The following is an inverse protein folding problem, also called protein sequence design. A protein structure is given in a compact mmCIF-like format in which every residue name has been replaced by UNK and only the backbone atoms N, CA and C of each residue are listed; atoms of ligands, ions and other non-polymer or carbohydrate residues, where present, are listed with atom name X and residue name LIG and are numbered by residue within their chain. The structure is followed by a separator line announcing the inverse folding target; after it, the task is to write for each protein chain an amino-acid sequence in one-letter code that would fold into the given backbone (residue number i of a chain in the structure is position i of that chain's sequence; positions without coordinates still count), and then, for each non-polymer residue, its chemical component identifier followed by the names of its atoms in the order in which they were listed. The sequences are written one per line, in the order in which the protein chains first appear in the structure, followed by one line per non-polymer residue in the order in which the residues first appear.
data_IF_760885947934
#
_entry.id   IF_760885947934
#
_cell.length_a   1.000
_cell.length_b   1.000
_cell.length_c   1.000
_cell.angle_alpha   90.00
_cell.angle_beta   90.00
_cell.angle_gamma   90.00
#
_symmetry.space_group_name_H-M   'P 1'
#
loop_
_entity.id
_entity.type
_entity.pdbx_description
1 polymer ?
#
# COMPACT_ATOMS: atom_id res chain seq x y z
N UNK A 1 -19.12 13.29 8.66
CA UNK A 1 -18.51 14.32 10.74
C UNK A 1 -19.84 13.90 10.73
N UNK A 2 -20.94 14.62 10.74
CA UNK A 2 -22.44 14.45 11.24
C UNK A 2 -22.67 13.59 12.57
N UNK A 3 -22.30 12.12 11.61
CA UNK A 3 -22.40 10.87 12.65
C UNK A 3 -21.25 10.80 13.99
N UNK A 4 -20.07 11.60 13.58
CA UNK A 4 -19.25 11.80 14.54
C UNK A 4 -19.58 12.68 15.73
N UNK A 5 -20.33 13.84 15.34
CA UNK A 5 -20.79 14.79 16.07
C UNK A 5 -22.10 14.36 16.90
N UNK A 6 -22.94 13.13 16.76
CA UNK A 6 -24.32 12.67 17.13
C UNK A 6 -23.36 11.49 18.39
N UNK A 7 -22.56 10.78 18.21
CA UNK A 7 -22.04 10.05 19.16
C UNK A 7 -20.80 10.46 20.02
N UNK A 8 -19.91 11.33 19.67
CA UNK A 8 -19.38 12.09 20.93
C UNK A 8 -20.39 13.25 21.70
N UNK A 9 -20.55 13.13 22.71
CA UNK A 9 -20.95 14.02 23.83
C UNK A 9 -20.37 15.04 23.96
N UNK A 10 -21.35 16.08 24.18
CA UNK A 10 -20.92 17.45 23.94
C UNK A 10 -19.38 18.06 24.39
N UNK A 11 -19.94 17.70 25.44
CA UNK A 11 -18.94 18.13 26.58
C UNK A 11 -17.11 17.56 26.32
N UNK A 12 -17.17 16.22 25.21
CA UNK A 12 -16.07 15.75 24.73
C UNK A 12 -15.68 15.89 23.83
N UNK A 13 -16.66 17.02 22.64
CA UNK A 13 -16.21 17.09 21.41
C UNK A 13 -14.66 18.23 21.50
N UNK A 14 -14.89 18.92 22.18
CA UNK A 14 -13.78 20.03 22.12
C UNK A 14 -12.38 19.24 22.69
N UNK A 15 -12.75 18.17 23.43
CA UNK A 15 -11.07 17.67 23.94
C UNK A 15 -10.97 16.28 22.67
N UNK A 16 -11.70 16.23 21.71
CA UNK A 16 -11.66 14.65 20.94
C UNK A 16 -10.64 15.21 19.92
N UNK A 17 -9.71 14.51 19.95
CA UNK A 17 -8.50 14.69 18.72
C UNK A 17 -9.16 13.70 17.02
N UNK A 18 -8.86 14.45 16.04
CA UNK A 18 -9.39 14.00 14.92
C UNK A 18 -8.07 13.69 14.04
N UNK A 19 -7.58 12.63 13.63
CA UNK A 19 -6.93 11.97 12.83
C UNK A 19 -7.01 12.13 11.46
N UNK A 20 -6.64 12.45 10.44
CA UNK A 20 -6.38 11.88 8.38
C UNK A 20 -4.81 11.31 8.44
N UNK A 21 -4.85 9.99 8.90
CA UNK A 21 -4.00 9.47 7.65
C UNK A 21 -4.00 8.67 6.42
N UNK A 22 -3.25 9.81 5.43
CA UNK A 22 -3.73 8.70 4.15
C UNK A 22 -2.24 7.90 3.46
N UNK A 23 -2.60 6.91 2.94
CA UNK A 23 -1.53 5.61 2.36
C UNK A 23 -1.01 5.65 1.15
N UNK A 24 -1.26 4.61 0.21
CA UNK A 24 -0.55 4.06 -0.66
C UNK A 24 -0.85 5.25 -2.05
N UNK A 25 -2.27 5.01 -2.06
CA UNK A 25 -2.87 6.11 -3.17
C UNK A 25 -2.19 7.59 -3.10
N UNK A 26 -2.36 8.02 -1.57
CA UNK A 26 -1.50 9.52 -1.79
C UNK A 26 -0.46 9.81 -2.30
N UNK A 27 0.89 8.19 -1.62
CA UNK A 27 1.61 7.88 -2.26
C UNK A 27 1.81 8.21 -3.37
N UNK A 28 0.74 7.77 -4.52
CA UNK A 28 1.51 7.33 -5.93
C UNK A 28 0.66 8.89 -6.66
N UNK A 29 -0.60 9.37 -5.49
CA UNK A 29 -1.39 11.10 -6.03
C UNK A 29 0.55 11.90 -6.37
N UNK A 30 0.94 11.72 -4.99
CA UNK A 30 2.32 12.58 -4.92
C UNK A 30 3.33 12.53 -5.92
N UNK A 31 3.39 11.32 -6.34
CA UNK A 31 4.83 10.86 -7.60
C UNK A 31 4.03 11.79 -8.51
N UNK A 32 2.88 11.47 -8.83
CA UNK A 32 2.17 11.99 -10.11
C UNK A 32 2.19 13.71 -10.05
N UNK A 33 1.91 13.92 -8.93
CA UNK A 33 2.03 15.36 -8.92
C UNK A 33 1.92 15.81 -7.66
N UNK A 34 2.94 16.28 -6.63
CA UNK A 34 2.80 17.21 -5.22
C UNK A 34 1.90 18.01 -5.22
N UNK A 35 1.89 19.38 -6.32
CA UNK A 35 0.92 20.05 -5.34
C UNK A 35 -0.77 19.71 -5.91
N UNK A 36 -0.77 18.38 -6.51
CA UNK A 36 -2.15 17.90 -6.34
C UNK A 36 -2.44 16.89 -4.59
N UNK A 37 -1.25 16.36 -4.75
CA UNK A 37 -1.23 15.75 -3.18
C UNK A 37 -1.52 16.64 -2.28
N UNK A 38 -0.46 17.75 -2.38
CA UNK A 38 -1.04 19.21 -1.12
C UNK A 38 -2.19 19.25 -1.03
N UNK A 39 -2.52 20.13 -2.41
CA UNK A 39 -4.35 20.57 -2.19
C UNK A 39 -4.83 19.83 -1.40
N UNK A 40 -5.21 18.52 -1.74
CA UNK A 40 -5.95 17.16 -1.17
C UNK A 40 -5.38 17.28 0.28
N UNK A 41 -4.12 17.25 0.86
CA UNK A 41 -4.00 17.64 1.76
C UNK A 41 -4.36 18.84 2.83
N UNK A 42 -4.03 19.61 1.80
CA UNK A 42 -4.15 20.86 2.91
C UNK A 42 -5.72 21.36 3.01
N UNK A 43 -6.82 20.89 2.01
CA UNK A 43 -8.50 20.54 2.12
C UNK A 43 -8.34 19.85 3.32
N UNK A 44 -7.93 19.12 4.24
CA UNK A 44 -8.34 18.14 4.95
C UNK A 44 -7.29 18.31 7.15
N UNK A 45 -6.65 19.51 6.90
CA UNK A 45 -5.98 19.69 8.40
C UNK A 45 -6.24 20.13 9.33
N UNK A 46 -6.52 19.35 10.38
CA UNK A 46 -6.27 20.03 11.91
C UNK A 46 -6.11 19.36 13.16
N UNK A 47 -4.98 19.65 13.59
CA UNK A 47 -4.48 19.74 14.57
C UNK A 47 -4.03 18.26 15.65
N UNK A 48 -3.21 17.90 16.29
CA UNK A 48 -2.68 16.75 17.02
C UNK A 48 -2.26 16.50 18.75
N UNK A 49 -2.17 15.94 19.40
CA UNK A 49 -1.42 15.35 20.62
C UNK A 49 -1.90 13.85 21.14
N UNK A 50 -1.49 13.31 22.01
CA UNK A 50 -0.85 12.02 22.48
C UNK A 50 -0.63 11.68 23.40
N UNK A 51 -1.59 10.84 24.34
CA UNK A 51 -1.28 10.23 25.66
C UNK A 51 -0.83 8.99 25.41
N UNK A 52 -0.22 7.81 26.02
CA UNK A 52 0.17 6.96 26.08
C UNK A 52 -0.14 6.26 27.41
N UNK A 53 -0.53 4.89 27.32
CA UNK A 53 -0.57 4.30 28.99
C UNK A 53 -0.46 2.96 28.65
N UNK A 54 0.84 2.07 30.04
CA UNK A 54 1.51 1.00 29.98
C UNK A 54 0.70 0.04 30.28
N UNK A 55 1.34 -1.31 29.53
CA UNK A 55 0.85 -2.27 29.62
C UNK A 55 1.49 -3.44 29.56
N UNK A 56 1.76 -4.18 30.07
CA UNK A 56 2.65 -5.34 29.89
C UNK A 56 2.82 -6.64 29.33
N UNK A 57 4.12 -7.22 28.85
CA UNK A 57 4.57 -8.19 27.99
C UNK A 57 3.85 -9.21 27.43
N UNK A 58 2.60 -9.17 26.28
CA UNK A 58 2.75 -10.60 26.08
C UNK A 58 3.69 -10.69 24.56
N UNK A 59 3.53 -11.64 23.80
CA UNK A 59 4.45 -12.12 22.54
C UNK A 59 3.85 -11.26 21.48
N UNK A 60 4.11 -10.22 20.61
CA UNK A 60 3.58 -9.70 19.23
C UNK A 60 3.72 -10.23 18.25
N UNK A 61 2.73 -10.18 17.68
CA UNK A 61 1.85 -11.01 16.38
C UNK A 61 2.93 -10.00 15.05
N UNK A 62 3.28 -10.63 14.12
CA UNK A 62 3.81 -9.78 12.72
C UNK A 62 2.12 -9.19 12.65
N UNK A 63 2.24 -8.42 11.92
CA UNK A 63 1.57 -7.51 10.76
C UNK A 63 1.55 -8.23 9.32
N UNK A 64 0.45 -8.36 8.63
CA UNK A 64 0.43 -8.18 6.93
C UNK A 64 -0.68 -7.15 6.86
N UNK A 65 -0.72 -5.78 5.86
CA UNK A 65 -2.00 -5.27 5.72
C UNK A 65 -1.87 -5.42 4.08
N UNK A 66 -2.90 -5.34 3.66
CA UNK A 66 -3.13 -5.55 2.00
C UNK A 66 -4.24 -4.00 1.70
N UNK A 67 -3.76 -3.82 1.33
CA UNK A 67 -4.35 -2.17 0.48
C UNK A 67 -4.94 -2.61 -0.53
N UNK A 68 -5.29 -1.76 -1.33
CA UNK A 68 -5.47 -1.47 -3.17
C UNK A 68 -4.31 -0.93 -3.82
N UNK A 69 -3.13 -0.39 -3.00
CA UNK A 69 -2.57 0.54 -3.55
C UNK A 69 -0.89 -0.14 -3.18
N UNK A 70 -0.63 -0.65 -1.94
CA UNK A 70 0.52 -1.21 -1.47
C UNK A 70 0.07 -2.38 -0.83
N UNK A 71 0.94 -3.34 0.01
CA UNK A 71 0.59 -4.45 0.75
C UNK A 71 2.37 -4.18 1.80
N UNK A 72 2.37 -4.52 2.97
CA UNK A 72 2.93 -4.56 4.22
C UNK A 72 2.95 -5.53 4.70
N UNK A 73 4.33 -6.23 5.63
CA UNK A 73 4.78 -6.84 6.15
C UNK A 73 5.51 -6.49 7.30
N UNK A 74 5.10 -6.22 8.76
CA UNK A 74 6.17 -5.94 10.23
C UNK A 74 6.04 -7.18 10.86
N UNK A 75 7.37 -7.25 11.69
CA UNK A 75 7.26 -8.24 12.93
C UNK A 75 8.57 -7.87 13.23
N UNK A 76 8.85 -8.39 14.67
CA UNK A 76 10.00 -8.18 15.55
C UNK A 76 10.75 -9.82 14.92
N UNK A 77 11.82 -9.35 14.36
CA UNK A 77 12.57 -10.79 13.88
C UNK A 77 13.34 -11.20 15.21
N UNK A 78 13.75 -12.68 15.09
CA UNK A 78 14.47 -13.19 16.22
C UNK A 78 15.35 -13.12 16.84
N UNK A 79 16.66 -12.80 15.66
CA UNK A 79 17.85 -12.32 16.36
C UNK A 79 18.06 -11.00 16.14
N UNK A 80 17.05 -9.97 16.05
CA UNK A 80 17.37 -8.81 16.41
C UNK A 80 18.21 -8.02 15.30
N UNK A 81 18.74 -8.79 14.54
CA UNK A 81 19.74 -8.19 13.30
C UNK A 81 18.90 -8.32 12.13
N UNK A 82 18.51 -7.29 11.28
CA UNK A 82 18.18 -6.86 10.21
C UNK A 82 18.95 -6.37 9.23
N UNK A 83 19.76 -7.07 8.11
CA UNK A 83 20.53 -6.60 7.11
C UNK A 83 20.42 -5.62 6.27
N UNK A 84 19.18 -5.41 5.97
CA UNK A 84 18.87 -3.88 5.91
C UNK A 84 17.92 -2.67 6.81
N UNK A 85 19.34 -2.34 7.17
CA UNK A 85 18.63 -1.13 8.17
C UNK A 85 17.94 0.09 7.83
N UNK A 86 17.60 0.11 6.21
CA UNK A 86 16.58 0.65 5.82
C UNK A 86 14.99 0.24 6.58
N UNK A 87 14.85 -1.23 6.44
CA UNK A 87 14.05 -1.85 7.17
C UNK A 87 13.71 -1.75 8.36
N UNK A 88 14.49 -1.50 9.13
CA UNK A 88 14.68 -1.47 11.07
C UNK A 88 14.22 -0.49 11.32
N UNK A 89 13.00 -0.61 12.00
CA UNK A 89 12.40 0.61 12.86
C UNK A 89 12.90 0.78 14.24
N UNK A 90 13.54 1.20 15.33
CA UNK A 90 13.25 1.01 16.39
C UNK A 90 12.32 1.92 17.32
N UNK A 91 11.99 1.78 18.36
CA UNK A 91 11.24 2.67 19.38
C UNK A 91 11.31 1.93 20.75
N UNK A 92 10.95 2.54 21.57
CA UNK A 92 10.39 2.13 22.82
C UNK A 92 9.01 2.51 23.17
N UNK A 93 8.28 1.66 23.49
CA UNK A 93 6.76 1.36 24.10
C UNK A 93 6.90 0.82 25.32
N UNK A 94 6.22 1.39 26.10
CA UNK A 94 5.97 1.03 27.64
C UNK A 94 7.11 0.64 28.47
N UNK A 95 8.34 1.13 28.15
CA UNK A 95 9.36 1.06 28.87
C UNK A 95 10.35 -0.19 28.29
N UNK A 96 9.95 -0.88 26.89
CA UNK A 96 10.30 -1.80 26.44
C UNK A 96 10.75 -1.58 25.28
N UNK A 97 12.15 -1.75 24.72
CA UNK A 97 12.89 -1.25 23.66
C UNK A 97 12.86 -2.50 22.52
N UNK A 98 12.16 -2.12 20.95
CA UNK A 98 11.43 -2.86 20.33
C UNK A 98 12.39 -2.05 18.99
N UNK A 99 13.02 -3.56 18.42
CA UNK A 99 13.71 -3.77 16.74
C UNK A 99 12.64 -3.94 16.14
N UNK A 100 11.61 -3.57 15.28
CA UNK A 100 10.87 -4.04 13.98
C UNK A 100 11.25 -3.98 12.89
N UNK A 101 11.64 -5.15 12.07
CA UNK A 101 11.01 -5.55 10.53
C UNK A 101 9.65 -4.87 9.96
N UNK A 102 10.40 -3.89 9.02
CA UNK A 102 9.09 -3.21 8.55
C UNK A 102 9.40 -2.78 6.57
N UNK A 103 8.38 -3.67 6.16
CA UNK A 103 8.81 -2.56 4.73
C UNK A 103 7.50 -2.64 3.82
N UNK A 104 7.12 -1.91 3.28
CA UNK A 104 5.88 -1.32 2.40
C UNK A 104 6.00 -1.63 0.90
N UNK A 105 5.40 -2.72 0.19
CA UNK A 105 5.67 -2.84 -1.52
C UNK A 105 4.09 -2.48 -2.07
N UNK A 106 4.70 -0.66 -2.59
CA UNK A 106 3.87 0.31 -3.02
C UNK A 106 3.64 -0.95 -4.44
N UNK A 107 2.48 -0.22 -5.20
CA UNK A 107 2.18 -1.69 -5.97
C UNK A 107 1.69 -2.22 -6.50
N UNK A 108 2.09 -3.24 -4.79
CA UNK A 108 1.74 -4.34 -4.54
C UNK A 108 0.57 -5.20 -3.95
N UNK A 109 -0.18 -3.84 -3.92
CA UNK A 109 -2.09 -3.72 -3.35
C UNK A 109 -2.21 -4.42 -4.36
N UNK A 110 -3.86 -4.93 -3.84
CA UNK A 110 -4.64 -5.93 -5.05
C UNK A 110 -4.88 -5.21 -6.36
N UNK A 111 -5.42 -4.30 -6.38
CA UNK A 111 -5.93 -3.01 -7.28
C UNK A 111 -4.88 -2.42 -8.02
N UNK A 112 -3.88 -2.16 -7.64
CA UNK A 112 -2.48 -1.87 -8.62
C UNK A 112 -1.62 -2.69 -8.80
N UNK A 113 -1.28 -4.36 -8.32
CA UNK A 113 -1.00 -5.47 -9.16
C UNK A 113 -2.16 -5.69 -10.02
N UNK A 114 -3.19 -5.65 -9.97
CA UNK A 114 -4.73 -6.10 -11.38
C UNK A 114 -3.70 -4.97 -12.31
N UNK A 115 -3.24 -3.96 -12.18
CA UNK A 115 -3.65 -2.71 -13.20
C UNK A 115 -2.05 -3.05 -14.29
N UNK A 116 -1.19 -3.71 -12.94
CA UNK A 116 0.01 -3.98 -13.96
C UNK A 116 0.25 -5.03 -14.40
N UNK A 117 -1.01 -6.16 -13.84
CA UNK A 117 -1.18 -7.42 -15.03
C UNK A 117 -1.36 -7.11 -16.23
N UNK A 118 -2.82 -6.12 -16.28
CA UNK A 118 -3.28 -5.98 -17.26
C UNK A 118 -2.83 -5.18 -18.40
N UNK A 119 -1.77 -4.32 -17.82
CA UNK A 119 -0.80 -3.45 -18.18
C UNK A 119 0.47 -4.57 -19.59
N UNK A 120 0.96 -5.50 -18.65
CA UNK A 120 1.90 -6.66 -18.84
C UNK A 120 1.16 -7.00 -20.05
N UNK A 121 -0.23 -7.87 -19.87
CA UNK A 121 -0.43 -9.35 -20.83
C UNK A 121 -1.40 -8.87 -21.40
N UNK A 122 -1.91 -6.90 -22.12
CA UNK A 122 -2.72 -6.83 -22.93
C UNK A 122 -3.07 -7.48 -23.80
N UNK A 123 -4.23 -8.11 -23.46
CA UNK A 123 -5.24 -8.67 -24.80
C UNK A 123 -6.87 -8.49 -25.01
N UNK A 124 -7.57 -8.46 -25.69
CA UNK A 124 -8.54 -7.02 -25.91
C UNK A 124 -9.64 -8.27 -26.11
N UNK A 125 -10.36 -8.88 -25.45
CA UNK A 125 -11.69 -9.01 -25.75
C UNK A 125 -12.66 -9.53 -24.02
N UNK A 126 -13.72 -9.04 -24.52
CA UNK A 126 -14.84 -9.04 -23.38
C UNK A 126 -14.74 -7.95 -22.80
N UNK A 127 -16.77 -7.60 -22.13
CA UNK A 127 -17.02 -6.62 -21.85
C UNK A 127 -17.22 -5.76 -21.02
N UNK A 128 -16.00 -5.84 -19.99
CA UNK A 128 -15.24 -4.22 -19.62
C UNK A 128 -14.68 -3.72 -20.81
N UNK A 129 -14.83 -2.45 -20.77
CA UNK A 129 -13.81 -1.19 -21.60
C UNK A 129 -12.86 -0.47 -20.58
N UNK A 130 -11.77 -1.21 -20.61
CA UNK A 130 -10.77 -0.20 -19.99
C UNK A 130 -10.11 0.55 -21.17
N UNK A 131 -9.96 2.09 -20.72
CA UNK A 131 -9.34 2.81 -21.17
C UNK A 131 -7.77 2.92 -21.16
N UNK A 132 -6.91 2.65 -22.04
CA UNK A 132 -5.50 2.57 -22.01
C UNK A 132 -4.90 3.63 -21.57
N UNK A 133 -5.70 5.47 -21.49
CA UNK A 133 -4.86 6.22 -20.73
C UNK A 133 -5.19 6.48 -19.39
N UNK A 134 -6.23 5.47 -18.73
CA UNK A 134 -6.58 5.15 -17.28
C UNK A 134 -5.64 4.11 -16.68
N UNK A 135 -5.25 2.88 -17.77
CA UNK A 135 -4.34 1.86 -17.55
C UNK A 135 -2.70 2.48 -17.40
N UNK A 136 -2.51 3.26 -18.16
CA UNK A 136 -1.04 3.89 -17.87
C UNK A 136 -1.22 5.39 -16.97
N UNK A 137 -2.10 5.50 -16.26
CA UNK A 137 -2.61 6.97 -15.67
C UNK A 137 -1.64 6.84 -13.93
N UNK A 138 -0.89 5.47 -13.64
CA UNK A 138 -0.71 5.58 -12.64
C UNK A 138 0.93 5.40 -12.55
N UNK A 139 2.11 5.77 -11.57
CA UNK A 139 3.36 5.17 -11.56
C UNK A 139 3.60 3.74 -11.96
N UNK A 140 2.32 2.74 -11.22
CA UNK A 140 2.82 1.62 -11.25
C UNK A 140 2.89 0.75 -12.74
N UNK A 141 2.04 1.25 -13.41
CA UNK A 141 1.89 0.88 -15.16
C UNK A 141 2.88 1.31 -15.68
N UNK A 142 3.79 2.00 -15.49
CA UNK A 142 4.93 3.15 -16.44
C UNK A 142 5.82 1.90 -16.91
N UNK A 143 5.86 1.40 -16.28
CA UNK A 143 6.90 0.09 -16.75
C UNK A 143 6.61 -0.43 -17.80
N UNK A 144 5.26 -0.71 -17.98
CA UNK A 144 4.64 -1.83 -19.24
C UNK A 144 4.21 -0.57 -20.53
N UNK A 145 4.17 0.58 -20.09
CA UNK A 145 3.70 1.59 -21.10
C UNK A 145 3.95 1.25 -22.74
N UNK A 146 3.26 0.95 -23.79
CA UNK A 146 2.92 0.50 -24.72
C UNK A 146 2.42 1.37 -25.52
N UNK A 147 2.96 1.91 -26.84
CA UNK A 147 2.21 2.23 -28.41
C UNK A 147 1.04 0.97 -28.91
N UNK A 148 -0.13 1.24 -28.30
CA UNK A 148 -1.05 0.48 -28.95
C UNK A 148 -2.11 1.36 -30.08
N UNK A 149 -2.07 0.58 -31.00
CA UNK A 149 -3.26 1.18 -32.19
C UNK A 149 -4.39 1.29 -31.68
N UNK A 150 -5.24 1.20 -30.43
CA UNK A 150 -6.08 1.07 -29.78
C UNK A 150 -6.41 2.02 -28.55
N UNK A 151 -7.24 3.25 -28.24
CA UNK A 151 -7.69 3.88 -27.39
C UNK A 151 -8.27 2.97 -26.28
N UNK A 152 -8.56 2.05 -26.17
CA UNK A 152 -9.67 1.22 -25.44
C UNK A 152 -9.28 -0.01 -25.66
N UNK A 153 -9.31 -1.10 -24.85
CA UNK A 153 -9.62 -2.86 -25.16
C UNK A 153 -10.51 -3.58 -24.11
N UNK A 154 -10.94 -4.67 -24.14
CA UNK A 154 -11.99 -5.53 -23.24
C UNK A 154 -11.20 -6.17 -22.52
N UNK A 155 -11.59 -7.04 -21.48
CA UNK A 155 -10.94 -7.82 -20.85
C UNK A 155 -11.56 -9.31 -20.86
N UNK A 156 -11.12 -10.14 -20.80
CA UNK A 156 -11.84 -12.36 -20.97
C UNK A 156 -11.44 -12.48 -20.14
N UNK A 157 -12.28 -13.01 -18.64
CA UNK A 157 -12.04 -14.32 -18.01
C UNK A 157 -11.93 -15.29 -19.01
N UNK A 158 -11.00 -15.86 -18.56
CA UNK A 158 -10.47 -17.55 -18.91
C UNK A 158 -11.25 -18.17 -17.47
N UNK A 159 -11.60 -18.13 -16.31
CA UNK A 159 -12.00 -18.56 -15.24
C UNK A 159 -10.79 -19.73 -14.66
N UNK A 160 -9.57 -19.69 -15.13
CA UNK A 160 -8.81 -20.38 -15.05
C UNK A 160 -7.42 -20.19 -14.07
N UNK A 161 -7.75 -21.09 -12.50
CA UNK A 161 -6.92 -20.52 -11.25
C UNK A 161 -5.60 -20.85 -11.84
N UNK A 162 -5.00 -21.79 -12.55
CA UNK A 162 -3.63 -21.95 -12.10
C UNK A 162 -2.83 -20.70 -13.34
N UNK A 163 -3.59 -20.39 -14.53
CA UNK A 163 -3.34 -19.64 -15.42
C UNK A 163 -3.16 -18.47 -14.41
N UNK A 164 -3.83 -18.27 -13.92
CA UNK A 164 -4.14 -16.81 -13.61
C UNK A 164 -3.03 -16.60 -12.50
N UNK A 165 -2.63 -18.04 -11.38
CA UNK A 165 -1.34 -18.17 -10.45
C UNK A 165 -0.65 -17.41 -11.30
N UNK A 166 -0.43 -18.63 -12.16
CA UNK A 166 1.14 -18.30 -12.99
C UNK A 166 1.42 -17.12 -13.32
N UNK A 167 0.26 -16.03 -13.87
CA UNK A 167 0.61 -15.30 -14.87
C UNK A 167 0.83 -14.22 -14.02
N UNK A 168 0.42 -13.95 -12.65
CA UNK A 168 0.61 -13.24 -10.99
C UNK A 168 2.29 -13.44 -10.92
N UNK A 169 2.58 -14.82 -10.30
CA UNK A 169 3.95 -14.62 -9.99
C UNK A 169 4.88 -14.02 -10.98
N UNK A 170 4.49 -13.87 -12.17
CA UNK A 170 5.27 -12.93 -13.11
C UNK A 170 5.20 -11.59 -12.66
N UNK A 171 4.71 -11.10 -12.27
CA UNK A 171 4.79 -9.65 -11.61
C UNK A 171 5.80 -9.73 -10.56
N UNK A 172 6.55 -10.42 -10.08
CA UNK A 172 7.29 -10.60 -9.09
C UNK A 172 9.22 -10.90 -9.10
N UNK A 173 9.63 -10.06 -9.17
CA UNK A 173 11.35 -10.85 -9.56
C UNK A 173 12.11 -11.45 -8.12
N UNK A 174 11.99 -12.75 -8.24
CA UNK A 174 12.98 -13.17 -7.23
C UNK A 174 14.83 -13.98 -7.79
N UNK A 175 14.91 -13.30 -9.39
CA UNK A 175 15.88 -13.29 -9.43
C UNK A 175 17.09 -12.78 -8.83
N UNK A 176 16.90 -11.88 -8.41
CA UNK A 176 18.22 -11.09 -7.62
C UNK A 176 18.41 -11.06 -5.91
N UNK A 177 18.86 -11.42 -5.09
CA UNK A 177 18.71 -10.91 -3.61
C UNK A 177 20.20 -11.39 -3.45
N UNK A 178 20.70 -9.52 -2.56
CA UNK A 178 21.92 -9.15 -2.00
C UNK A 178 22.00 -9.71 -0.41
N UNK A 179 20.66 -10.20 -0.17
CA UNK A 179 20.41 -10.84 1.55
C UNK A 179 20.72 -12.00 1.62
N UNK A 180 20.64 -12.73 3.00
CA UNK A 180 20.28 -13.65 3.26
C UNK A 180 19.37 -14.65 2.42
N UNK A 181 17.91 -13.77 2.63
CA UNK A 181 17.02 -13.93 2.12
C UNK A 181 16.15 -12.67 2.05
N UNK A 182 14.79 -12.99 0.55
CA UNK A 182 14.66 -11.56 0.49
C UNK A 182 12.81 -12.37 0.26
N UNK A 183 11.74 -11.32 0.14
CA UNK A 183 10.55 -11.14 -0.54
C UNK A 183 10.45 -11.39 -1.96
N UNK A 184 10.90 -10.26 -2.19
CA UNK A 184 11.01 -10.34 -3.90
C UNK A 184 11.35 -8.84 -4.50
N UNK A 185 11.76 -8.65 -5.37
CA UNK A 185 12.40 -7.36 -5.91
C UNK A 185 13.99 -7.03 -5.20
#
# INVERSE_FOLDING_TARGET
MEMSTELIPTSKQHETPIYLGATAGMRLLRMESEQSADRVLAAKQSWLNLVSRDHQKQETFGALDLGGASTQITFVPLNNTIEAPENSLQFRLYGEDYTVYTHSFLCYGKDQALWQKLAKDIQARYEKAVNVSELYSTPCTKRFEKKLPFDKFLIQGTGDYEQCQQSILELFNDSYCPYSQCAFN
#
